data_IF_639422535570
#
_entry.id   IF_639422535570
#
_cell.length_a   1.000
_cell.length_b   1.000
_cell.length_c   1.000
_cell.angle_alpha   90.00
_cell.angle_beta   90.00
_cell.angle_gamma   90.00
#
_symmetry.space_group_name_H-M   'P 1'
#
loop_
_entity.id
_entity.type
_entity.pdbx_description
1 polymer ?
#
# COMPACT_ATOMS: atom_id res chain seq x y z
N UNK A 1 2.72 23.75 46.11
CA UNK A 1 2.78 23.51 44.67
C UNK A 1 3.24 22.01 43.82
N UNK A 2 4.72 22.28 43.81
CA UNK A 2 5.67 21.35 43.64
C UNK A 2 5.34 19.70 43.57
N UNK A 3 4.95 19.39 45.24
CA UNK A 3 4.60 18.00 45.53
C UNK A 3 3.38 16.95 44.80
N UNK A 4 2.45 18.11 44.27
CA UNK A 4 1.12 17.20 43.95
C UNK A 4 1.55 17.05 42.22
N UNK A 5 2.60 18.11 41.74
CA UNK A 5 2.56 18.14 40.29
C UNK A 5 3.61 16.89 40.06
N UNK A 6 4.17 16.94 40.90
CA UNK A 6 4.99 15.58 40.70
C UNK A 6 4.66 13.74 41.34
N UNK A 7 3.69 14.30 41.59
CA UNK A 7 2.80 12.81 41.94
C UNK A 7 1.89 12.33 40.74
N UNK A 8 1.57 13.58 40.19
CA UNK A 8 0.83 13.42 39.11
C UNK A 8 1.06 13.19 37.64
N UNK A 9 2.37 13.39 38.01
CA UNK A 9 3.59 13.20 36.80
C UNK A 9 3.88 11.49 36.71
N UNK A 10 4.26 11.01 37.84
CA UNK A 10 4.41 9.62 38.78
C UNK A 10 3.72 9.26 38.18
N UNK A 11 2.53 9.29 38.60
CA UNK A 11 1.09 8.48 38.46
C UNK A 11 0.83 8.19 36.80
N UNK A 12 1.33 9.28 35.87
CA UNK A 12 0.61 9.53 34.76
C UNK A 12 1.64 8.22 33.88
N UNK A 13 2.85 8.21 34.37
CA UNK A 13 4.40 7.65 33.78
C UNK A 13 4.06 6.26 34.27
N UNK A 14 3.82 5.77 35.20
CA UNK A 14 2.94 4.77 35.59
C UNK A 14 2.07 3.72 35.11
N UNK A 15 1.28 4.57 34.58
CA UNK A 15 -0.22 4.48 33.78
C UNK A 15 0.35 4.46 32.47
N UNK A 16 1.28 4.83 31.71
CA UNK A 16 1.43 4.72 30.47
C UNK A 16 2.68 3.77 30.49
N UNK A 17 3.37 3.66 31.10
CA UNK A 17 4.22 2.23 31.38
C UNK A 17 3.93 0.72 31.29
N UNK A 18 2.42 0.86 31.96
CA UNK A 18 1.91 0.10 32.32
C UNK A 18 0.90 -0.30 30.33
N UNK A 19 0.02 0.49 30.19
CA UNK A 19 -0.73 -0.02 29.17
C UNK A 19 -0.08 -0.01 27.93
N UNK A 20 1.94 0.48 28.01
CA UNK A 20 2.76 -0.04 27.02
C UNK A 20 2.96 -1.52 27.38
N UNK A 21 3.24 -2.10 28.20
CA UNK A 21 3.59 -3.22 28.97
C UNK A 21 2.03 -4.25 28.54
N UNK A 22 1.27 -3.61 28.69
CA UNK A 22 -0.21 -4.27 27.93
C UNK A 22 -0.46 -4.58 25.95
N UNK A 23 -0.48 -3.61 25.36
CA UNK A 23 0.02 -3.18 24.35
C UNK A 23 0.68 -4.42 23.67
N UNK A 24 1.56 -4.59 23.85
CA UNK A 24 2.74 -5.43 23.82
C UNK A 24 2.61 -6.67 23.69
N UNK A 25 1.80 -7.46 24.89
CA UNK A 25 1.34 -8.89 25.25
C UNK A 25 0.56 -9.13 24.33
N UNK A 26 -0.88 -7.93 23.95
CA UNK A 26 -1.72 -8.38 23.30
C UNK A 26 -1.81 -8.80 22.17
N UNK A 27 -0.58 -7.43 21.64
CA UNK A 27 0.13 -7.99 19.99
C UNK A 27 0.52 -9.13 20.15
N UNK A 28 1.39 -9.53 20.58
CA UNK A 28 2.23 -10.85 20.71
C UNK A 28 0.81 -12.41 20.38
N UNK A 29 -0.01 -11.54 21.28
CA UNK A 29 -1.14 -12.30 21.37
C UNK A 29 -2.09 -13.23 20.01
N UNK A 30 -1.93 -11.53 19.33
CA UNK A 30 -2.76 -11.27 17.93
C UNK A 30 -1.91 -11.87 16.62
N UNK A 31 -0.39 -11.65 16.98
CA UNK A 31 0.33 -12.24 15.89
C UNK A 31 0.21 -13.44 16.02
N UNK A 32 0.40 -14.24 16.72
CA UNK A 32 0.32 -16.02 17.45
C UNK A 32 -1.07 -16.54 17.28
N UNK A 33 -2.00 -15.51 17.23
CA UNK A 33 -3.08 -16.30 16.37
C UNK A 33 -3.31 -16.21 14.90
N UNK A 34 -3.11 -14.76 14.39
CA UNK A 34 -3.20 -15.02 12.74
C UNK A 34 -2.21 -15.97 12.25
N UNK A 35 -0.70 -16.15 12.70
CA UNK A 35 -0.11 -17.13 12.77
C UNK A 35 -0.72 -18.54 12.64
N UNK A 36 -1.37 -18.55 13.20
CA UNK A 36 -2.10 -20.02 13.36
C UNK A 36 -3.27 -20.06 12.47
N UNK A 37 -4.06 -19.20 12.11
CA UNK A 37 -5.08 -18.79 10.95
C UNK A 37 -4.78 -18.71 10.06
N UNK A 38 -3.65 -18.45 9.58
CA UNK A 38 -2.75 -18.55 8.46
C UNK A 38 -3.13 -19.67 7.45
N UNK A 39 -2.76 -21.02 8.28
CA UNK A 39 -2.37 -22.08 7.69
C UNK A 39 -3.63 -22.95 7.59
N UNK A 40 -5.24 -21.94 8.47
CA UNK A 40 -6.19 -22.86 9.37
C UNK A 40 -7.46 -22.73 8.70
N UNK A 41 -7.86 -21.68 8.01
CA UNK A 41 -8.71 -21.03 7.20
C UNK A 41 -8.45 -20.62 5.84
N UNK A 42 -9.47 -20.27 5.21
CA UNK A 42 -9.53 -19.72 3.64
C UNK A 42 -8.77 -18.39 3.59
N UNK A 43 -8.02 -18.10 2.51
CA UNK A 43 -7.30 -17.11 2.60
C UNK A 43 -8.22 -15.80 2.38
N UNK A 44 -9.73 -15.53 1.70
CA UNK A 44 -10.68 -15.25 2.44
C UNK A 44 -11.00 -14.43 3.69
N UNK A 45 -11.19 -15.24 4.39
CA UNK A 45 -11.50 -15.61 6.11
C UNK A 45 -10.42 -15.09 6.57
N UNK A 46 -8.87 -15.26 6.58
CA UNK A 46 -8.02 -15.04 6.90
C UNK A 46 -8.06 -13.46 6.78
N UNK A 47 -8.25 -12.93 5.87
CA UNK A 47 -7.98 -11.34 5.21
C UNK A 47 -8.79 -10.91 6.22
N UNK A 48 -10.13 -11.08 6.78
CA UNK A 48 -11.30 -10.76 7.73
C UNK A 48 -10.87 -10.65 8.87
N UNK A 49 -10.15 -11.67 9.50
CA UNK A 49 -9.54 -11.87 10.88
C UNK A 49 -8.48 -11.01 11.01
N UNK A 50 -7.23 -11.00 9.93
CA UNK A 50 -6.25 -10.24 9.97
C UNK A 50 -6.67 -8.24 10.08
N UNK A 51 -7.97 -8.20 9.30
CA UNK A 51 -8.46 -6.67 9.49
C UNK A 51 -8.68 -6.71 10.76
N UNK A 52 -9.96 -7.28 11.27
CA UNK A 52 -10.74 -6.82 12.06
C UNK A 52 -9.39 -6.99 13.39
N UNK A 53 -9.08 -7.91 13.20
CA UNK A 53 -7.92 -8.09 15.17
C UNK A 53 -6.99 -6.68 14.68
N UNK A 54 -5.99 -6.39 14.07
CA UNK A 54 -4.96 -5.49 13.12
C UNK A 54 -5.98 -3.88 13.74
N UNK A 55 -7.05 -3.82 13.37
CA UNK A 55 -8.20 -2.38 13.26
C UNK A 55 -8.22 -2.25 14.64
N UNK A 56 -8.48 -3.54 15.38
CA UNK A 56 -9.09 -3.21 17.03
C UNK A 56 -7.71 -2.90 17.36
N UNK A 57 -6.96 -3.52 17.30
CA UNK A 57 -5.32 -3.62 18.09
C UNK A 57 -5.29 -1.51 17.66
N UNK A 58 -5.25 -1.07 16.69
CA UNK A 58 -4.63 -0.03 16.50
C UNK A 58 -6.02 1.41 16.92
N UNK A 59 -7.24 0.63 17.03
CA UNK A 59 -7.76 1.35 17.60
C UNK A 59 -7.84 1.60 19.23
N UNK A 60 -7.31 0.34 19.91
CA UNK A 60 -7.06 0.16 21.68
C UNK A 60 -5.95 0.56 22.09
N UNK A 61 -5.03 0.95 21.23
CA UNK A 61 -3.90 1.07 21.46
C UNK A 61 -2.86 2.05 20.38
N UNK A 62 -3.74 3.22 19.98
CA UNK A 62 -3.13 3.87 19.09
C UNK A 62 -1.49 5.10 19.01
N UNK A 63 -1.39 5.23 20.41
CA UNK A 63 0.07 5.39 20.72
C UNK A 63 1.15 4.54 20.98
N UNK A 64 0.87 3.39 20.45
CA UNK A 64 2.11 1.85 21.43
C UNK A 64 2.76 1.80 19.77
N UNK A 65 3.90 1.52 20.17
CA UNK A 65 5.00 1.43 19.25
C UNK A 65 4.53 0.02 18.13
N UNK A 66 3.69 -0.75 18.73
CA UNK A 66 3.51 -2.17 18.02
C UNK A 66 2.20 -1.64 17.11
N UNK A 67 1.51 -0.48 17.40
CA UNK A 67 0.59 0.07 16.97
C UNK A 67 0.96 0.60 14.82
N UNK A 68 2.24 0.93 15.09
CA UNK A 68 2.91 0.98 13.92
C UNK A 68 3.05 0.09 13.10
N UNK A 69 3.58 -0.83 13.47
CA UNK A 69 3.38 -2.12 12.59
C UNK A 69 2.26 -3.10 12.79
N UNK A 70 1.12 -2.75 13.52
CA UNK A 70 -0.43 -3.10 13.30
C UNK A 70 -0.86 -2.30 11.83
N UNK A 71 -0.08 -1.12 11.70
CA UNK A 71 -0.52 0.27 10.69
C UNK A 71 0.23 -0.24 9.51
N UNK A 72 1.54 -1.13 9.34
CA UNK A 72 2.18 -1.60 8.03
C UNK A 72 1.32 -2.96 7.47
N UNK A 73 1.14 -3.27 8.74
CA UNK A 73 0.18 -4.95 8.07
C UNK A 73 -0.95 -4.52 7.67
N UNK A 74 -1.94 -3.59 8.21
CA UNK A 74 -3.02 -3.51 7.36
C UNK A 74 -3.07 -3.19 5.80
N UNK A 75 -2.00 -1.84 6.10
CA UNK A 75 -1.46 -1.15 4.69
C UNK A 75 -0.82 -2.25 3.76
N UNK A 76 -0.37 -3.13 4.07
CA UNK A 76 0.12 -4.30 2.99
C UNK A 76 -1.34 -5.28 2.63
N UNK A 77 -1.81 -5.35 3.84
CA UNK A 77 -3.23 -6.24 3.83
C UNK A 77 -4.15 -5.73 2.41
N UNK A 78 -4.30 -3.96 2.95
CA UNK A 78 -5.41 -3.64 2.26
C UNK A 78 -4.93 -3.38 0.98
N UNK A 79 -3.26 -3.06 0.32
CA UNK A 79 -2.89 -2.79 -0.96
C UNK A 79 -2.62 -4.74 -1.66
N UNK A 80 -3.04 -5.77 -1.27
CA UNK A 80 -3.27 -6.89 -1.72
C UNK A 80 -4.73 -7.10 -1.94
N UNK A 81 -5.68 -6.62 -1.00
CA UNK A 81 -6.86 -7.21 -1.41
C UNK A 81 -7.37 -6.33 -2.36
N UNK A 82 -6.91 -5.21 -2.43
CA UNK A 82 -7.56 -3.66 -4.15
C UNK A 82 -7.89 -2.95 -2.92
N UNK A 83 -8.05 -2.48 -1.86
CA UNK A 83 -8.47 -1.44 -1.25
C UNK A 83 -7.76 -0.32 -0.81
N UNK A 84 -7.42 0.28 -1.97
CA UNK A 84 -6.47 1.18 -2.19
C UNK A 84 -6.47 2.71 -0.84
N UNK A 85 -7.28 3.24 -0.74
CA UNK A 85 -7.96 4.34 0.21
C UNK A 85 -7.34 3.68 1.05
N UNK A 86 -7.73 2.92 1.60
CA UNK A 86 -7.30 2.11 3.36
C UNK A 86 -5.65 1.90 3.53
N UNK A 87 -5.10 1.48 2.12
CA UNK A 87 -4.17 0.79 1.82
C UNK A 87 -2.93 2.43 2.33
N UNK A 88 -3.46 3.08 1.51
CA UNK A 88 -2.97 4.79 1.76
C UNK A 88 -2.83 5.37 3.12
N UNK A 89 -3.62 5.22 3.42
CA UNK A 89 -4.18 5.95 5.12
C UNK A 89 -3.43 4.68 5.76
N UNK A 90 -3.46 3.59 5.98
CA UNK A 90 -2.48 2.83 6.84
C UNK A 90 -0.72 2.86 6.98
N UNK A 91 -0.53 2.98 5.31
CA UNK A 91 0.83 3.32 4.66
C UNK A 91 1.21 4.38 5.05
N UNK A 92 0.69 5.61 5.19
CA UNK A 92 1.31 7.29 5.24
C UNK A 92 1.19 7.21 7.14
N UNK A 93 0.27 6.84 7.71
CA UNK A 93 0.73 6.96 9.13
C UNK A 93 1.32 5.82 9.39
N UNK A 94 2.08 4.63 8.99
CA UNK A 94 3.58 4.17 8.97
C UNK A 94 4.46 5.00 8.66
N UNK A 95 4.63 5.73 7.39
CA UNK A 95 5.85 6.58 7.36
C UNK A 95 5.73 7.90 7.41
N UNK A 96 4.77 8.51 8.44
CA UNK A 96 4.94 9.47 9.44
C UNK A 96 5.96 9.04 10.84
N UNK A 97 5.52 7.74 11.36
CA UNK A 97 6.51 7.61 12.05
C UNK A 97 7.18 6.38 12.75
N UNK A 98 7.70 6.19 11.00
CA UNK A 98 8.60 4.78 11.21
C UNK A 98 10.03 5.10 11.61
N UNK A 99 10.34 6.59 11.73
CA UNK A 99 11.98 6.70 12.44
C UNK A 99 13.11 6.37 11.60
N UNK A 100 14.19 6.04 12.31
CA UNK A 100 15.34 5.52 11.38
C UNK A 100 14.75 3.49 11.43
N UNK A 101 14.36 3.10 10.78
CA UNK A 101 14.17 1.68 9.82
C UNK A 101 15.51 1.19 8.89
N UNK A 102 15.33 -0.14 8.94
CA UNK A 102 16.24 -0.53 7.71
C UNK A 102 15.61 -0.32 6.31
N UNK A 103 16.82 0.26 5.86
CA UNK A 103 16.08 0.63 3.70
C UNK A 103 15.65 0.08 3.62
N UNK A 104 15.83 -1.74 3.48
CA UNK A 104 14.55 -2.67 3.19
C UNK A 104 13.22 -2.32 3.66
N UNK A 105 13.34 -2.43 4.60
CA UNK A 105 11.76 -2.14 5.50
C UNK A 105 10.92 -1.11 4.83
N UNK A 106 11.89 0.11 4.74
CA UNK A 106 11.26 1.46 4.33
C UNK A 106 11.06 1.08 3.13
N UNK A 107 11.49 0.38 2.10
CA UNK A 107 11.79 0.46 0.82
C UNK A 107 10.27 -0.47 0.44
N UNK A 108 10.09 -1.44 1.17
CA UNK A 108 8.86 -2.24 1.01
C UNK A 108 7.17 -1.29 1.33
N UNK A 109 7.84 -0.83 2.47
CA UNK A 109 6.16 0.22 2.89
C UNK A 109 6.12 1.23 1.53
N UNK A 110 7.08 1.78 0.97
CA UNK A 110 6.94 2.78 0.04
C UNK A 110 6.78 1.89 -1.45
N UNK A 111 7.20 1.31 -1.67
CA UNK A 111 6.15 0.09 -2.36
C UNK A 111 5.09 -0.21 -2.50
N UNK A 112 4.55 -0.56 -1.44
CA UNK A 112 3.36 -0.68 -1.21
C UNK A 112 2.39 0.48 -1.59
N UNK A 113 2.87 1.61 -0.53
CA UNK A 113 2.09 2.80 -0.60
C UNK A 113 1.94 3.59 -2.20
N UNK A 114 3.34 3.39 -2.71
CA UNK A 114 2.63 3.51 -4.32
C UNK A 114 2.16 2.58 -4.84
N UNK A 115 1.82 1.26 -4.92
CA UNK A 115 1.06 0.78 -5.15
C UNK A 115 -0.32 1.27 -5.00
N UNK A 116 -1.04 1.63 -3.39
CA UNK A 116 -1.96 2.25 -3.39
C UNK A 116 -2.17 3.74 -4.08
N UNK A 117 -1.47 4.69 -4.07
CA UNK A 117 -1.48 5.92 -5.32
C UNK A 117 -1.21 5.41 -6.82
N UNK A 118 -1.00 4.38 -6.84
CA UNK A 118 -1.27 4.05 -8.91
C UNK A 118 -2.55 3.62 -8.88
N UNK A 119 -2.81 3.11 -7.92
CA UNK A 119 -4.45 2.30 -8.05
C UNK A 119 -5.25 3.54 -7.75
N UNK A 120 -4.99 4.58 -7.16
CA UNK A 120 -5.53 5.84 -7.11
C UNK A 120 -5.94 6.43 -8.34
N UNK A 121 -5.38 6.76 -9.27
CA UNK A 121 -4.67 7.36 -10.22
C UNK A 121 -3.67 8.57 -9.43
N UNK A 122 -3.45 8.55 -8.38
CA UNK A 122 -2.39 9.68 -8.07
C UNK A 122 -1.19 9.49 -8.38
N UNK A 123 -0.87 9.26 -9.89
CA UNK A 123 0.00 8.82 -10.64
C UNK A 123 1.64 9.85 -9.69
N UNK A 124 1.21 11.36 -9.62
CA UNK A 124 2.45 11.88 -9.18
C UNK A 124 2.67 11.87 -8.15
N UNK A 125 1.90 11.11 -6.94
CA UNK A 125 2.34 10.90 -4.99
C UNK A 125 3.26 9.13 -5.46
N UNK A 126 2.91 8.77 -6.59
CA UNK A 126 3.42 7.33 -7.05
C UNK A 126 4.73 7.32 -6.96
N UNK A 127 5.00 8.62 -8.07
CA UNK A 127 6.66 8.21 -9.28
C UNK A 127 7.60 8.60 -7.92
N UNK A 128 7.63 9.50 -6.79
CA UNK A 128 8.68 9.60 -6.18
C UNK A 128 8.87 8.55 -5.02
N UNK A 129 8.79 7.67 -4.74
CA UNK A 129 8.47 6.27 -3.78
C UNK A 129 9.28 5.54 -4.75
N UNK A 130 8.89 5.59 -5.57
CA UNK A 130 9.28 4.48 -6.57
C UNK A 130 10.70 4.56 -7.08
N UNK A 131 10.62 6.05 -7.43
CA UNK A 131 12.01 6.46 -8.36
C UNK A 131 13.17 6.31 -7.06
N UNK A 132 12.52 6.41 -5.60
CA UNK A 132 14.00 6.39 -4.55
C UNK A 132 13.97 4.74 -4.39
N UNK A 133 13.52 3.67 -4.79
CA UNK A 133 13.49 2.33 -4.67
C UNK A 133 14.41 2.12 -6.03
N UNK A 134 14.13 2.44 -6.79
CA UNK A 134 14.63 1.78 -8.18
C UNK A 134 16.12 2.89 -7.99
N UNK A 135 16.37 3.38 -7.70
CA UNK A 135 17.58 4.43 -7.26
C UNK A 135 18.04 3.87 -6.00
N UNK A 136 18.18 2.60 -4.96
CA UNK A 136 18.23 2.63 -3.88
C UNK A 136 20.11 1.49 -4.38
N UNK A 137 20.63 1.81 -3.63
CA UNK A 137 21.89 0.49 -3.40
C UNK A 137 21.62 -0.92 -3.64
N UNK A 138 22.70 -1.47 -3.03
CA UNK A 138 22.67 -2.86 -2.67
C UNK A 138 21.55 -2.93 -1.38
N UNK A 139 21.50 -2.07 -0.67
CA UNK A 139 20.54 -2.17 0.59
C UNK A 139 19.19 -2.84 0.34
N UNK A 140 18.56 -2.32 -0.97
CA UNK A 140 17.60 -2.49 -1.37
C UNK A 140 17.60 -4.01 -2.37
N UNK A 141 16.50 -4.69 -1.77
CA UNK A 141 16.77 -5.88 -2.76
C UNK A 141 16.03 -5.96 -4.30
N UNK A 142 17.23 -6.91 -4.79
CA UNK A 142 16.93 -6.34 -6.77
C UNK A 142 16.11 -6.85 -7.36
N UNK A 143 14.96 -7.81 -6.42
CA UNK A 143 13.25 -7.94 -6.80
C UNK A 143 12.61 -6.92 -6.45
N UNK A 144 12.36 -6.34 -5.39
CA UNK A 144 11.70 -4.92 -5.32
C UNK A 144 11.97 -3.88 -6.09
N UNK A 145 13.34 -3.60 -6.45
CA UNK A 145 14.03 -2.20 -7.17
C UNK A 145 13.43 -2.39 -9.03
N UNK A 146 13.45 -4.16 -9.06
CA UNK A 146 12.84 -4.34 -10.71
C UNK A 146 11.58 -4.34 -10.27
N UNK A 147 10.79 -4.58 -9.71
CA UNK A 147 9.06 -4.07 -9.48
C UNK A 147 8.70 -2.90 -9.31
N UNK A 148 9.46 -1.92 -8.90
CA UNK A 148 9.16 -0.79 -8.77
C UNK A 148 9.63 0.08 -10.33
N UNK A 149 10.78 -0.19 -11.13
CA UNK A 149 11.04 0.19 -11.87
C UNK A 149 9.87 -0.13 -13.13
N UNK A 150 8.96 -1.42 -12.84
CA UNK A 150 8.38 -2.18 -13.98
C UNK A 150 7.41 -0.72 -13.29
N UNK A 151 6.77 -0.68 -12.58
CA UNK A 151 5.43 0.16 -12.18
C UNK A 151 5.94 1.95 -12.53
N UNK A 152 7.03 2.12 -11.63
CA UNK A 152 7.51 3.42 -12.50
C UNK A 152 8.12 4.04 -13.96
N UNK A 153 8.20 3.03 -14.83
CA UNK A 153 8.15 2.87 -16.22
C UNK A 153 6.69 3.05 -16.65
N UNK A 154 5.78 2.51 -16.17
CA UNK A 154 4.31 2.63 -16.65
C UNK A 154 3.50 4.30 -16.08
N UNK A 155 4.05 4.66 -15.55
CA UNK A 155 3.39 6.42 -15.19
C UNK A 155 3.53 6.96 -16.37
N UNK A 156 4.27 7.48 -17.15
CA UNK A 156 4.42 8.41 -18.19
C UNK A 156 3.46 7.66 -19.39
N UNK A 157 2.94 6.40 -19.37
CA UNK A 157 1.88 5.39 -20.34
C UNK A 157 0.49 6.10 -19.78
N UNK A 158 0.61 5.92 -18.00
CA UNK A 158 -1.11 5.84 -17.56
C UNK A 158 -0.90 7.52 -17.74
N UNK A 159 -0.24 8.68 -17.52
CA UNK A 159 -0.62 9.83 -17.92
C UNK A 159 -1.35 10.21 -19.31
N UNK A 160 -0.56 9.42 -20.02
CA UNK A 160 -0.94 9.61 -21.64
C UNK A 160 -2.08 9.13 -21.74
N UNK A 161 -2.67 8.44 -21.09
CA UNK A 161 -3.82 7.49 -20.88
C UNK A 161 -5.15 7.97 -20.40
N UNK A 162 -4.50 8.87 -19.17
CA UNK A 162 -6.06 9.34 -18.73
C UNK A 162 -6.84 10.06 -19.32
N UNK A 163 -8.29 10.47 -18.77
CA UNK A 163 -9.31 10.78 -18.99
C UNK A 163 -9.14 12.12 -19.52
N UNK A 164 -9.40 12.79 -20.62
CA UNK A 164 -9.35 14.16 -21.49
C UNK A 164 -8.05 14.22 -22.04
N UNK A 165 -7.35 13.50 -21.81
CA UNK A 165 -5.78 13.60 -22.97
C UNK A 165 -6.72 13.27 -24.56
N UNK A 166 -5.84 13.32 -25.62
CA UNK A 166 -6.37 13.02 -26.25
C UNK A 166 -5.87 11.49 -27.07
N UNK A 167 -6.58 10.60 -27.21
CA UNK A 167 -6.11 8.97 -27.17
C UNK A 167 -5.22 9.01 -28.24
N UNK A 168 -4.19 8.10 -27.59
CA UNK A 168 -2.90 7.64 -28.08
C UNK A 168 -3.60 7.19 -29.57
N UNK A 169 -3.06 7.67 -31.01
CA UNK A 169 -2.89 7.05 -31.82
C UNK A 169 -2.96 5.52 -32.09
N UNK A 170 -3.91 5.10 -32.69
CA UNK A 170 -3.72 3.59 -33.27
C UNK A 170 -3.90 3.50 -34.68
N UNK A 171 -2.84 2.39 -35.46
CA UNK A 171 -2.60 1.91 -36.20
C UNK A 171 -2.89 0.29 -36.24
N UNK A 172 -4.01 -0.11 -37.04
CA UNK A 172 -4.55 -1.26 -37.43
C UNK A 172 -4.72 -1.58 -38.68
N UNK A 173 -4.46 -3.31 -39.21
CA UNK A 173 -4.92 -3.69 -40.33
C UNK A 173 -6.21 -4.81 -40.45
N UNK A 174 -7.70 -4.50 -40.72
CA UNK A 174 -8.61 -4.99 -41.16
C UNK A 174 -8.20 -6.22 -41.36
N UNK A 175 -9.56 -7.39 -41.62
CA UNK A 175 -9.25 -8.44 -41.91
C UNK A 175 -9.39 -8.59 -43.79
N UNK A 176 -9.56 -7.61 -44.18
CA UNK A 176 -9.32 -7.39 -45.52
C UNK A 176 -8.23 -6.50 -45.62
N UNK A 177 -7.19 -6.17 -45.18
CA UNK A 177 -6.12 -5.68 -45.13
C UNK A 177 -6.18 -4.32 -45.83
N UNK A 178 -7.17 -3.64 -45.72
CA UNK A 178 -6.85 -1.76 -45.08
C UNK A 178 -6.92 -1.57 -43.91
N UNK A 179 -6.07 -0.05 -44.02
CA UNK A 179 -5.38 0.36 -42.81
C UNK A 179 -6.69 1.25 -41.96
N UNK A 180 -6.98 1.25 -40.63
CA UNK A 180 -7.89 1.69 -40.21
C UNK A 180 -7.00 2.73 -39.13
N UNK A 181 -7.22 3.84 -38.68
CA UNK A 181 -6.73 5.26 -37.55
C UNK A 181 -7.97 5.25 -36.98
N UNK A 182 -7.11 6.24 -35.60
CA UNK A 182 -8.24 6.39 -35.04
C UNK A 182 -8.88 7.86 -35.10
N UNK A 183 -8.21 8.53 -35.82
CA UNK A 183 -9.01 9.59 -36.53
C UNK A 183 -10.44 9.52 -37.45
N UNK A 184 -9.69 8.47 -38.03
CA UNK A 184 -10.87 8.01 -39.22
C UNK A 184 -12.30 7.61 -38.23
N UNK A 185 -12.71 7.94 -36.75
CA UNK A 185 -13.67 7.55 -36.26
C UNK A 185 -13.67 8.83 -34.93
N UNK A 186 -13.50 10.17 -35.75
CA UNK A 186 -13.47 11.30 -34.36
C UNK A 186 -14.99 11.66 -35.02
N UNK A 187 -15.44 12.08 -33.87
CA UNK A 187 -17.01 12.34 -33.11
C UNK A 187 -18.10 11.13 -33.25
N UNK A 188 -17.29 9.93 -33.22
CA UNK A 188 -18.24 8.66 -33.23
C UNK A 188 -17.69 8.45 -31.42
N UNK A 189 -18.62 7.16 -30.89
CA UNK A 189 -18.35 6.70 -29.49
C UNK A 189 -17.70 5.38 -30.17
N UNK A 190 -16.27 5.34 -29.93
CA UNK A 190 -14.84 3.90 -29.87
C UNK A 190 -15.29 3.25 -29.12
N UNK A 191 -15.79 1.73 -29.45
CA UNK A 191 -15.53 0.60 -28.48
C UNK A 191 -14.31 -0.15 -28.52
N UNK A 192 -13.37 -0.48 -27.95
CA UNK A 192 -11.94 -0.87 -28.58
C UNK A 192 -12.61 -2.28 -27.85
N UNK A 193 -12.69 -3.85 -28.49
CA UNK A 193 -12.73 -5.11 -27.88
C UNK A 193 -11.65 -6.16 -28.32
N UNK A 194 -10.49 -6.69 -27.31
CA UNK A 194 -9.51 -7.34 -27.75
C UNK A 194 -10.58 -8.99 -27.14
N UNK A 195 -10.08 -9.75 -27.60
CA UNK A 195 -10.47 -11.17 -28.09
C UNK A 195 -9.28 -12.39 -28.15
N UNK A 196 -9.02 -13.19 -27.68
CA UNK A 196 -8.31 -14.24 -27.81
C UNK A 196 -8.37 -15.49 -28.29
N UNK A 197 -8.93 -16.33 -28.56
CA UNK A 197 -9.24 -17.79 -29.07
C UNK A 197 -7.89 -18.44 -28.48
N UNK A 198 -7.49 -19.35 -27.29
CA UNK A 198 -7.16 -20.16 -26.89
C UNK A 198 -7.09 -21.29 -27.48
N UNK A 199 -5.79 -21.68 -28.15
CA UNK A 199 -5.73 -23.15 -28.47
C UNK A 199 -4.79 -24.30 -27.81
#
# INVERSE_FOLDING_TARGET
MKIRSIIAAALLLACATNLSAQASDEYKKLLDELSRKRSTVSPREFIGIAEEGLAYFVSRYPDSPEALEAHLNLGQLYAQTGEAEKAVFHLEAYMARSGERRPEEIAAAKYFLAKGYLMLDELDKAEGPLSEIVNGGNEIPERLRNAAAMDLGRIPILRKLAIGNPAIPIKAATSDGREITLDTFKGKVLLLDFWASWC
#
